data_IF_430154012136
#
_entry.id   IF_430154012136
#
_cell.length_a   1.000
_cell.length_b   1.000
_cell.length_c   1.000
_cell.angle_alpha   90.00
_cell.angle_beta   90.00
_cell.angle_gamma   90.00
#
_symmetry.space_group_name_H-M   'P 1'
#
loop_
_entity.id
_entity.type
_entity.pdbx_description
1 polymer ?
#
# COMPACT_ATOMS: atom_id res chain seq x y z
N UNK A 1 -1.27 -1.43 11.04
CA UNK A 1 -2.21 -2.80 10.52
C UNK A 1 -3.20 -2.75 11.81
N UNK A 2 -2.90 -2.70 13.37
CA UNK A 2 -4.35 -2.94 14.10
C UNK A 2 -4.53 -1.49 14.48
N UNK A 3 -3.74 -0.40 14.43
CA UNK A 3 -4.08 0.48 14.65
C UNK A 3 -4.73 1.92 13.61
N UNK A 4 -4.35 1.13 12.38
CA UNK A 4 -5.23 2.05 11.29
C UNK A 4 -6.65 1.84 11.54
N UNK A 5 -6.92 0.70 11.37
CA UNK A 5 -8.76 0.48 11.80
C UNK A 5 -9.17 1.10 13.06
N UNK A 6 -8.43 1.38 14.09
CA UNK A 6 -8.50 1.56 15.34
C UNK A 6 -8.87 3.27 14.74
N UNK A 7 -8.07 3.72 14.31
CA UNK A 7 -8.03 5.35 14.40
C UNK A 7 -8.88 5.75 13.12
N UNK A 8 -9.19 5.30 12.10
CA UNK A 8 -10.39 5.55 11.39
C UNK A 8 -11.88 5.59 12.31
N UNK A 9 -12.08 4.29 12.87
CA UNK A 9 -13.35 4.18 13.49
C UNK A 9 -13.11 5.32 14.71
N UNK A 10 -12.34 5.47 15.70
CA UNK A 10 -12.14 6.51 16.80
C UNK A 10 -12.31 7.75 16.24
N UNK A 11 -12.12 8.38 14.84
CA UNK A 11 -11.98 9.45 14.33
C UNK A 11 -13.29 9.71 13.65
N UNK A 12 -14.42 9.07 13.90
CA UNK A 12 -15.50 8.88 13.34
C UNK A 12 -15.15 8.74 11.79
N UNK A 13 -14.43 8.26 11.12
CA UNK A 13 -14.46 8.30 9.53
C UNK A 13 -13.44 9.72 9.10
N UNK A 14 -13.36 10.68 10.30
CA UNK A 14 -12.60 12.04 9.61
C UNK A 14 -11.07 11.53 9.06
N UNK A 15 -10.34 10.63 9.57
CA UNK A 15 -8.90 9.80 9.03
C UNK A 15 -9.02 8.86 8.46
N UNK A 16 -8.40 8.99 7.18
CA UNK A 16 -8.61 8.26 6.12
C UNK A 16 -7.31 6.45 6.29
N UNK A 17 -8.38 5.36 6.80
CA UNK A 17 -7.72 4.32 6.61
C UNK A 17 -8.15 3.07 5.50
N UNK A 18 -7.48 2.03 5.46
CA UNK A 18 -7.30 1.56 4.30
C UNK A 18 -7.77 0.08 4.93
N UNK A 19 -8.57 -0.86 4.53
CA UNK A 19 -8.76 -2.37 5.09
C UNK A 19 -9.82 -2.62 4.01
N UNK A 20 -9.59 -3.43 2.92
CA UNK A 20 -10.40 -4.55 2.45
C UNK A 20 -11.70 -4.63 3.37
N UNK A 21 -12.98 -3.86 3.57
CA UNK A 21 -13.96 -4.26 3.73
C UNK A 21 -15.01 -5.12 2.55
N UNK A 22 -14.61 -4.57 1.51
CA UNK A 22 -14.90 -5.08 -0.14
C UNK A 22 -13.72 -5.82 -1.04
N UNK A 23 -13.93 -6.75 -1.30
CA UNK A 23 -12.28 -7.18 -2.20
C UNK A 23 -12.47 -6.65 -3.72
N UNK A 24 -11.06 -5.76 -4.32
CA UNK A 24 -11.05 -5.32 -5.62
C UNK A 24 -11.99 -6.00 -6.60
N UNK A 25 -12.74 -5.62 -7.15
CA UNK A 25 -13.55 -6.29 -9.03
C UNK A 25 -13.38 -5.11 -9.76
N UNK A 26 -14.44 -5.46 -10.72
CA UNK A 26 -14.17 -4.36 -12.07
C UNK A 26 -14.97 -3.23 -12.05
N UNK A 27 -15.94 -2.81 -11.05
CA UNK A 27 -16.96 -2.04 -10.86
C UNK A 27 -16.31 -1.24 -9.47
N UNK A 28 -15.70 -1.41 -9.04
CA UNK A 28 -14.92 -0.74 -7.63
C UNK A 28 -13.66 -0.73 -7.81
N UNK A 29 -12.45 -1.11 -8.56
CA UNK A 29 -11.15 -0.50 -8.69
C UNK A 29 -10.92 0.57 -8.74
N UNK A 30 -11.74 1.34 -9.25
CA UNK A 30 -11.21 2.60 -10.10
C UNK A 30 -11.33 3.44 -8.03
N UNK A 31 -12.34 3.24 -7.20
CA UNK A 31 -12.79 3.92 -6.16
C UNK A 31 -11.61 3.51 -5.35
N UNK A 32 -10.89 2.24 -5.07
CA UNK A 32 -10.00 2.07 -4.53
C UNK A 32 -8.75 2.62 -4.57
N UNK A 33 -8.40 2.27 -5.72
CA UNK A 33 -7.22 2.87 -6.63
C UNK A 33 -6.78 4.50 -6.23
N UNK A 34 -7.91 5.10 -5.95
CA UNK A 34 -8.51 6.75 -5.58
C UNK A 34 -8.12 6.70 -3.97
N UNK A 35 -8.56 5.53 -3.21
CA UNK A 35 -8.57 5.81 -1.86
C UNK A 35 -6.88 5.22 -1.37
N UNK A 36 -6.62 4.35 -2.18
CA UNK A 36 -5.06 4.18 -2.10
C UNK A 36 -4.18 5.09 -2.61
N UNK A 37 -4.29 5.85 -3.49
CA UNK A 37 -3.62 7.14 -3.66
C UNK A 37 -3.58 8.31 -2.48
N UNK A 38 -4.65 8.30 -2.00
CA UNK A 38 -4.75 9.26 -1.28
C UNK A 38 -3.83 9.13 0.16
N UNK A 39 -3.90 8.02 0.48
CA UNK A 39 -2.66 7.42 1.64
C UNK A 39 -1.36 7.39 1.13
N UNK A 40 -0.88 7.30 -0.25
CA UNK A 40 0.80 7.17 -0.71
C UNK A 40 0.42 6.01 -0.95
N UNK A 41 -0.37 4.79 -1.00
CA UNK A 41 -0.25 3.86 -1.50
C UNK A 41 -0.39 2.95 -3.19
N UNK A 42 0.26 2.06 -3.64
CA UNK A 42 0.27 2.22 -5.32
C UNK A 42 -1.02 1.89 -5.24
N UNK A 43 -1.33 1.72 -6.68
CA UNK A 43 -2.61 0.89 -7.42
C UNK A 43 -2.30 -0.66 -6.96
N UNK A 44 -4.03 -1.11 -7.23
CA UNK A 44 -3.56 -2.65 -6.80
C UNK A 44 -3.12 -3.44 -8.14
N UNK A 45 -3.18 -2.54 -9.48
CA UNK A 45 -2.43 -3.55 -10.44
C UNK A 45 -1.23 -3.00 -10.73
N UNK A 46 -0.17 -1.97 -10.20
CA UNK A 46 1.01 -1.91 -9.71
C UNK A 46 1.59 -2.79 -8.42
N UNK A 47 0.73 -3.21 -7.41
CA UNK A 47 1.07 -3.78 -5.96
C UNK A 47 1.19 -5.21 -6.96
N UNK A 48 0.02 -5.98 -7.74
CA UNK A 48 0.46 -7.22 -8.18
C UNK A 48 1.34 -7.72 -8.98
N UNK A 49 1.90 -6.40 -10.02
CA UNK A 49 2.92 -6.36 -10.72
C UNK A 49 4.31 -6.18 -9.60
N UNK A 50 4.55 -5.91 -8.50
CA UNK A 50 5.43 -5.71 -8.20
C UNK A 50 5.34 -7.25 -7.10
N UNK A 51 4.56 -7.66 -6.88
CA UNK A 51 4.32 -9.11 -6.14
C UNK A 51 5.13 -10.09 -7.25
N UNK A 52 4.33 -9.96 -8.37
CA UNK A 52 5.10 -10.87 -9.56
C UNK A 52 6.47 -10.70 -9.90
N UNK A 53 7.35 -9.61 -9.75
CA UNK A 53 8.79 -9.43 -9.64
C UNK A 53 9.55 -10.36 -8.11
N UNK A 54 8.65 -10.24 -7.09
CA UNK A 54 9.34 -10.86 -6.05
C UNK A 54 9.45 -12.37 -6.02
N UNK A 55 8.59 -12.84 -6.38
CA UNK A 55 8.03 -13.55 -6.70
C UNK A 55 8.80 -14.58 -7.88
N UNK A 56 9.36 -13.80 -9.07
CA UNK A 56 9.98 -14.15 -10.25
C UNK A 56 11.52 -13.90 -9.69
N UNK A 57 11.95 -13.19 -8.98
CA UNK A 57 13.16 -13.08 -8.38
C UNK A 57 13.70 -13.18 -7.46
N UNK A 58 13.08 -13.89 -6.59
CA UNK A 58 13.48 -13.70 -4.71
C UNK A 58 13.75 -12.49 -4.34
N UNK A 59 13.60 -11.15 -5.17
CA UNK A 59 13.90 -9.66 -4.03
C UNK A 59 12.72 -9.27 -3.72
N UNK A 60 13.33 -9.28 -2.56
CA UNK A 60 12.39 -8.39 -1.29
C UNK A 60 12.06 -6.97 -1.50
N UNK A 61 10.63 -6.33 -2.36
CA UNK A 61 10.31 -5.44 -2.43
C UNK A 61 9.79 -3.98 -1.18
N UNK A 62 9.72 -4.90 -0.26
CA UNK A 62 9.77 -4.52 0.65
C UNK A 62 10.77 -3.68 1.46
N UNK A 63 9.95 -2.37 1.50
CA UNK A 63 11.28 -1.33 2.21
C UNK A 63 10.58 -1.02 3.42
N UNK A 64 11.78 -1.36 4.50
CA UNK A 64 11.04 -0.92 5.99
C UNK A 64 10.83 0.40 6.27
N UNK A 65 10.33 1.18 7.40
CA UNK A 65 9.92 2.18 7.80
C UNK A 65 10.61 3.77 6.41
N UNK A 66 10.10 4.35 6.40
CA UNK A 66 10.23 5.76 5.15
C UNK A 66 11.86 5.84 5.89
N UNK A 67 12.71 5.87 4.55
CA UNK A 67 13.53 6.39 4.51
C UNK A 67 13.48 7.47 4.14
N UNK A 68 14.08 8.61 4.11
CA UNK A 68 13.77 10.23 3.43
C UNK A 68 15.11 10.11 2.53
N UNK A 69 14.74 9.99 1.28
CA UNK A 69 15.91 9.63 0.74
C UNK A 69 16.21 8.65 -0.15
N UNK A 70 17.37 8.55 -1.55
CA UNK A 70 17.66 7.69 -2.11
C UNK A 70 18.09 6.69 -0.72
N UNK A 71 17.85 5.67 -1.02
CA UNK A 71 18.62 4.39 -0.54
C UNK A 71 20.01 4.23 -0.87
N UNK A 72 21.28 4.34 0.47
CA UNK A 72 22.38 4.53 -0.16
C UNK A 72 22.96 2.93 -0.47
N UNK A 73 23.40 2.98 -1.65
CA UNK A 73 24.27 1.98 -2.13
C UNK A 73 25.67 1.77 -1.62
N UNK A 74 25.77 0.91 -0.66
CA UNK A 74 27.22 0.82 -0.45
C UNK A 74 28.04 -0.20 -0.92
N UNK A 75 28.95 0.35 -1.34
CA UNK A 75 29.84 -0.52 -2.37
C UNK A 75 30.84 -1.33 -1.27
N UNK A 76 31.09 -2.37 -2.15
CA UNK A 76 31.50 -3.08 -0.98
C UNK A 76 32.79 -3.26 -0.59
#
# INVERSE_FOLDING_TARGET
MPEDWKKAVTSEWKESSYGYLIPPNISNISQINKARSAIGLPSVQLRNKLIAIETKTGMRLYLPDWVNGTIKIEEK
#
